data_IF_306503159503
#
_entry.id   IF_306503159503
#
_cell.length_a   1.000
_cell.length_b   1.000
_cell.length_c   1.000
_cell.angle_alpha   90.00
_cell.angle_beta   90.00
_cell.angle_gamma   90.00
#
_symmetry.space_group_name_H-M   'P 1'
#
loop_
_entity.id
_entity.type
_entity.pdbx_description
1 polymer ?
#
# COMPACT_ATOMS: atom_id res chain seq x y z
N UNK A 1 -1.65 0.94 -4.28
CA UNK A 1 -1.58 -0.41 -4.19
C UNK A 1 -0.57 -1.33 -5.17
N UNK A 2 0.26 -1.77 -4.43
CA UNK A 2 1.39 -2.11 -5.12
C UNK A 2 1.69 -3.67 -5.56
N UNK A 3 1.88 -4.19 -6.12
CA UNK A 3 1.61 -6.01 -6.38
C UNK A 3 3.25 -6.55 -6.61
N UNK A 4 3.99 -7.31 -5.71
CA UNK A 4 5.31 -7.34 -5.91
C UNK A 4 5.32 -8.91 -5.14
N UNK A 5 6.39 -9.62 -5.42
CA UNK A 5 6.88 -10.79 -4.46
C UNK A 5 7.66 -10.34 -3.30
N UNK A 6 7.90 -8.91 -2.75
CA UNK A 6 8.49 -8.36 -1.96
C UNK A 6 7.57 -8.22 -0.75
N UNK A 7 6.05 -8.23 -1.02
CA UNK A 7 5.15 -7.56 -0.07
C UNK A 7 5.22 -7.70 1.25
N UNK A 8 5.94 -8.61 1.63
CA UNK A 8 5.90 -9.05 2.94
C UNK A 8 7.46 -7.90 3.74
N UNK A 9 8.33 -7.41 2.97
CA UNK A 9 9.08 -6.85 3.19
C UNK A 9 8.64 -5.22 2.96
N UNK A 10 8.09 -4.84 2.12
CA UNK A 10 7.68 -3.19 1.84
C UNK A 10 6.72 -3.00 2.80
N UNK A 11 5.72 -3.89 3.54
CA UNK A 11 4.75 -3.59 4.24
C UNK A 11 5.57 -3.37 5.74
N UNK A 12 6.94 -4.26 6.13
CA UNK A 12 7.47 -4.32 7.14
C UNK A 12 8.01 -3.01 7.35
N UNK A 13 8.82 -2.61 6.39
CA UNK A 13 9.48 -1.25 6.12
C UNK A 13 8.52 0.03 6.52
N UNK A 14 7.57 -0.12 5.61
CA UNK A 14 6.07 0.86 5.87
C UNK A 14 5.86 1.38 7.04
N UNK A 15 4.97 -0.25 7.70
CA UNK A 15 5.10 -0.25 8.96
C UNK A 15 5.80 0.30 10.15
N UNK A 16 7.33 0.02 9.71
CA UNK A 16 8.55 0.58 10.77
C UNK A 16 8.90 2.14 10.97
N UNK A 17 8.99 2.74 9.43
CA UNK A 17 8.98 3.95 9.55
C UNK A 17 7.97 4.84 10.05
N UNK A 18 6.86 4.54 9.63
CA UNK A 18 5.03 5.04 9.74
C UNK A 18 4.37 4.17 10.25
N UNK A 19 3.58 4.64 11.54
CA UNK A 19 2.45 3.43 12.01
C UNK A 19 1.04 3.25 10.68
N UNK A 20 1.32 3.37 9.38
CA UNK A 20 0.71 3.27 8.94
C UNK A 20 -0.33 2.01 8.74
N UNK A 21 -1.50 1.72 8.60
CA UNK A 21 -1.92 0.62 8.63
C UNK A 21 -1.58 0.14 7.03
N UNK A 22 -1.38 -0.99 6.62
CA UNK A 22 -0.93 -1.80 5.39
C UNK A 22 -2.06 -2.87 5.30
N UNK A 23 -2.92 -3.56 4.19
CA UNK A 23 -3.59 -4.51 4.55
C UNK A 23 -2.84 -5.20 3.27
N UNK A 24 -2.69 -6.37 3.51
CA UNK A 24 -2.27 -7.64 2.20
C UNK A 24 -3.10 -8.62 1.78
N UNK A 25 -3.05 -8.43 0.16
CA UNK A 25 -4.39 -9.31 -0.29
C UNK A 25 -3.42 -9.94 -1.03
N UNK A 26 -3.75 -11.38 -0.79
CA UNK A 26 -3.49 -12.52 -1.95
C UNK A 26 -3.78 -12.20 -3.23
N UNK A 27 -3.69 -12.14 -4.12
CA UNK A 27 -3.54 -12.28 -5.65
C UNK A 27 -2.75 -12.80 -6.49
N UNK A 28 -3.47 -13.47 -7.42
CA UNK A 28 -2.73 -14.70 -8.48
C UNK A 28 -2.55 -13.45 -10.00
N UNK A 29 -1.16 -13.94 -10.36
CA UNK A 29 -1.05 -13.52 -12.09
C UNK A 29 -1.75 -13.72 -12.65
N UNK A 30 -2.30 -13.15 -14.00
CA UNK A 30 -3.40 -13.66 -14.61
C UNK A 30 -2.55 -13.88 -16.35
N UNK A 31 -1.53 -13.63 -15.92
CA UNK A 31 -0.78 -14.11 -17.30
C UNK A 31 0.18 -15.07 -16.61
N UNK A 32 0.70 -15.63 -15.61
CA UNK A 32 1.73 -15.91 -15.16
C UNK A 32 1.48 -17.44 -14.02
N UNK A 33 -0.11 -17.09 -13.81
CA UNK A 33 -0.32 -18.04 -12.74
C UNK A 33 0.18 -18.04 -11.51
N UNK A 34 0.87 -16.94 -10.79
CA UNK A 34 2.16 -17.11 -10.22
C UNK A 34 1.18 -16.40 -8.27
N UNK A 35 0.89 -17.07 -7.52
CA UNK A 35 0.55 -16.77 -6.31
C UNK A 35 1.68 -15.44 -5.81
N UNK A 36 0.72 -14.29 -5.58
CA UNK A 36 1.67 -12.43 -5.26
C UNK A 36 0.69 -12.19 -4.03
N UNK A 37 0.96 -11.39 -3.56
CA UNK A 37 0.54 -10.35 -2.65
C UNK A 37 0.23 -8.92 -3.20
N UNK A 38 -0.78 -8.31 -2.84
CA UNK A 38 -0.47 -7.05 -3.56
C UNK A 38 -1.30 -6.01 -2.14
N UNK A 39 -0.42 -4.89 -1.72
CA UNK A 39 0.05 -3.99 -0.53
C UNK A 39 -1.75 -2.74 -1.09
N UNK A 40 -2.07 -2.99 -0.16
CA UNK A 40 -3.11 -1.71 0.19
C UNK A 40 -2.87 -0.93 0.98
N UNK A 41 -2.52 0.30 0.82
CA UNK A 41 -2.06 1.00 1.85
C UNK A 41 -2.60 2.91 1.73
N UNK A 42 -3.49 3.59 2.60
CA UNK A 42 -3.91 4.96 2.53
C UNK A 42 -3.15 5.91 3.03
N UNK A 43 -2.63 6.61 2.05
CA UNK A 43 -1.94 7.92 1.87
C UNK A 43 -2.18 9.19 1.90
N UNK A 44 -1.51 9.81 2.86
CA UNK A 44 -1.82 11.46 2.45
C UNK A 44 -0.71 12.07 1.17
N UNK A 45 -0.97 12.82 0.55
CA UNK A 45 -0.36 12.62 -1.01
C UNK A 45 0.84 13.49 -0.94
N UNK A 46 1.20 14.50 0.48
CA UNK A 46 2.66 14.49 0.44
C UNK A 46 3.53 13.23 0.81
N UNK A 47 2.86 11.75 1.46
CA UNK A 47 3.66 10.91 1.48
C UNK A 47 3.73 9.56 0.30
N UNK A 48 3.25 10.01 -0.78
CA UNK A 48 3.42 9.07 -2.01
C UNK A 48 4.30 8.91 -2.29
N UNK A 49 5.19 10.23 -2.73
CA UNK A 49 6.34 10.02 -3.57
C UNK A 49 7.54 9.22 -2.45
N UNK A 50 7.20 9.45 -0.96
CA UNK A 50 8.52 9.00 -0.21
C UNK A 50 8.20 7.54 -0.60
N UNK A 51 6.69 7.31 -0.32
CA UNK A 51 6.55 5.40 -0.09
C UNK A 51 6.73 4.63 -1.89
N UNK A 52 6.34 5.50 -2.62
CA UNK A 52 6.94 4.91 -4.02
C UNK A 52 8.62 5.04 -3.68
N UNK A 53 9.22 5.85 -3.51
CA UNK A 53 10.87 5.98 -3.60
C UNK A 53 11.34 4.09 -2.81
N UNK A 54 10.17 4.49 -1.60
CA UNK A 54 10.82 3.28 -0.91
C UNK A 54 10.31 1.74 -1.65
N UNK A 55 9.37 1.38 -2.39
CA UNK A 55 8.35 0.25 -2.86
C UNK A 55 9.51 0.52 -3.98
N UNK A 56 10.33 1.41 -5.08
CA UNK A 56 10.96 0.87 -6.06
C UNK A 56 12.80 0.49 -5.34
N UNK A 57 12.66 1.25 -4.38
CA UNK A 57 14.03 0.71 -3.59
C UNK A 57 14.32 -0.74 -3.84
N UNK A 58 12.62 -1.16 -2.77
CA UNK A 58 13.03 -2.93 -2.71
C UNK A 58 12.75 -3.21 -3.71
N UNK A 59 11.92 -3.46 -4.10
CA UNK A 59 11.62 -3.62 -6.09
C UNK A 59 10.98 -2.68 -7.01
N UNK A 60 12.71 -2.57 -7.82
CA UNK A 60 12.67 -1.72 -8.86
C UNK A 60 11.30 -2.24 -10.24
N UNK A 61 11.05 -3.89 -10.24
CA UNK A 61 10.04 -4.05 -11.32
C UNK A 61 9.00 -4.11 -10.58
N UNK A 62 8.50 -3.48 -9.73
CA UNK A 62 7.10 -3.42 -9.13
C UNK A 62 6.37 -1.87 -9.81
N UNK A 63 5.26 -2.68 -10.39
CA UNK A 63 3.84 -1.94 -10.52
C UNK A 63 2.91 -1.40 -9.55
N UNK A 64 2.81 0.04 -9.59
CA UNK A 64 1.96 0.63 -8.57
C UNK A 64 0.86 1.44 -8.98
N UNK A 65 -0.35 1.04 -8.32
CA UNK A 65 -1.48 2.09 -8.61
C UNK A 65 -2.10 3.02 -7.78
N UNK A 66 -2.05 4.03 -8.36
CA UNK A 66 -2.63 5.27 -7.11
C UNK A 66 -3.74 5.44 -7.27
N UNK A 67 -4.88 5.66 -6.50
CA UNK A 67 -6.32 6.07 -6.73
C UNK A 67 -6.37 7.10 -5.43
N UNK A 68 -7.41 8.18 -5.77
CA UNK A 68 -7.61 9.17 -4.97
C UNK A 68 -9.44 8.49 -4.34
N UNK A 69 -9.02 8.70 -3.13
CA UNK A 69 -10.47 8.38 -2.21
C UNK A 69 -11.18 9.69 -2.14
N UNK A 70 -12.33 9.66 -2.36
CA UNK A 70 -13.61 10.83 -1.68
C UNK A 70 -13.19 10.68 -0.98
N UNK A 71 -13.97 9.88 0.43
CA UNK A 71 -14.16 10.15 1.90
C UNK A 71 -13.33 9.07 2.17
N UNK A 72 -12.70 8.79 3.33
CA UNK A 72 -11.89 7.85 3.99
C UNK A 72 -12.30 7.65 5.75
N UNK A 73 -13.65 7.04 5.78
CA UNK A 73 -14.19 6.54 7.37
C UNK A 73 -13.51 5.33 8.00
N UNK A 74 -12.95 6.02 9.40
CA UNK A 74 -12.56 4.85 10.15
C UNK A 74 -11.20 5.84 11.44
N UNK A 75 -10.55 5.26 12.48
CA UNK A 75 -9.47 5.56 12.60
C UNK A 75 -8.71 5.90 11.83
N UNK A 76 -7.81 6.83 12.55
CA UNK A 76 -6.68 7.64 11.89
C UNK A 76 -6.69 8.53 10.50
N UNK A 77 -8.26 8.58 10.34
CA UNK A 77 -8.84 9.14 9.42
C UNK A 77 -10.26 10.09 9.45
N UNK A 78 -10.14 11.46 9.04
CA UNK A 78 -11.24 11.91 9.73
C UNK A 78 -12.85 11.54 10.28
N UNK A 79 -12.58 11.60 12.03
CA UNK A 79 -13.45 11.62 12.36
C UNK A 79 -15.08 12.43 11.96
N UNK A 80 -16.20 11.75 11.36
CA UNK A 80 -17.00 12.45 11.32
C UNK A 80 -18.64 11.45 11.04
N UNK A 81 -18.83 10.98 12.12
CA UNK A 81 -19.89 10.93 12.28
C UNK A 81 -20.54 11.01 13.57
N UNK A 82 -21.54 12.03 14.18
CA UNK A 82 -22.14 12.24 15.56
C UNK A 82 -22.14 10.44 16.02
N UNK A 83 -21.55 10.28 17.12
CA UNK A 83 -22.30 10.15 18.28
C UNK A 83 -23.49 10.77 18.93
#
# INVERSE_FOLDING_TARGET
>A
MVITDRADEISKTLTADSPRGVSLVPVVGGYTGDEKKMLVCVLHSNEVARVLKTVKRIDPNTFTIITEANEIIGKGFRASYND
#
